data_IF_497216725457
#
_entry.id   IF_497216725457
#
_cell.length_a   1.000
_cell.length_b   1.000
_cell.length_c   1.000
_cell.angle_alpha   90.00
_cell.angle_beta   90.00
_cell.angle_gamma   90.00
#
_symmetry.space_group_name_H-M   'P 1'
#
loop_
_entity.id
_entity.type
_entity.pdbx_description
1 polymer ?
#
# COMPACT_ATOMS: atom_id res chain seq x y z
N UNK A 1 1.20 15.33 -27.72
CA UNK A 1 1.91 16.07 -26.83
C UNK A 1 1.07 15.96 -25.52
N UNK A 2 1.68 15.60 -24.51
CA UNK A 2 1.29 14.75 -23.43
C UNK A 2 0.79 16.83 -22.53
N UNK A 3 -0.61 16.73 -22.01
CA UNK A 3 -0.42 18.08 -21.17
C UNK A 3 0.60 18.07 -20.02
N UNK A 4 1.12 19.30 -20.09
CA UNK A 4 1.85 19.38 -18.59
C UNK A 4 1.23 19.60 -17.84
N UNK A 5 0.84 19.13 -16.70
CA UNK A 5 0.76 18.78 -15.45
C UNK A 5 1.76 20.02 -14.37
N UNK A 6 1.28 21.38 -13.97
CA UNK A 6 1.91 21.89 -12.65
C UNK A 6 1.07 22.18 -12.22
N UNK A 7 1.63 23.25 -10.86
CA UNK A 7 1.05 23.50 -9.72
C UNK A 7 -0.11 24.42 -9.75
N UNK A 8 -0.58 24.92 -11.05
CA UNK A 8 -1.46 25.61 -11.54
C UNK A 8 -2.91 24.67 -11.93
N UNK A 9 -2.13 23.47 -12.75
CA UNK A 9 -3.42 22.27 -13.06
C UNK A 9 -4.23 22.44 -11.86
N UNK A 10 -5.71 22.51 -12.18
CA UNK A 10 -6.75 21.93 -11.32
C UNK A 10 -6.82 20.53 -11.08
N UNK A 11 -6.13 20.00 -10.22
CA UNK A 11 -5.75 18.73 -9.04
C UNK A 11 -7.08 17.75 -8.70
N UNK A 12 -8.47 18.54 -9.24
CA UNK A 12 -9.66 17.90 -8.92
C UNK A 12 -10.27 17.40 -10.14
N UNK A 13 -9.61 18.00 -11.55
CA UNK A 13 -10.07 17.37 -13.19
C UNK A 13 -9.08 16.40 -13.44
N UNK A 14 -10.05 15.71 -13.91
CA UNK A 14 -9.30 14.57 -15.47
C UNK A 14 -8.51 15.67 -16.91
N UNK A 15 -7.52 14.68 -17.18
CA UNK A 15 -6.73 15.65 -18.41
C UNK A 15 -7.64 14.34 -19.25
N UNK A 16 -7.30 15.31 -20.44
CA UNK A 16 -8.18 14.82 -22.00
C UNK A 16 -7.69 13.30 -21.86
N UNK A 17 -6.48 12.58 -21.51
CA UNK A 17 -6.54 11.38 -21.76
C UNK A 17 -6.28 10.33 -20.48
N UNK A 18 -7.00 10.77 -19.68
CA UNK A 18 -7.54 9.87 -18.30
C UNK A 18 -8.41 9.27 -18.69
N UNK A 19 -9.06 8.31 -18.37
CA UNK A 19 -10.34 7.76 -18.07
C UNK A 19 -10.76 8.23 -16.87
N UNK A 20 -11.92 8.58 -17.33
CA UNK A 20 -13.32 9.03 -15.81
C UNK A 20 -14.32 7.88 -15.95
N UNK A 21 -14.33 7.18 -15.07
CA UNK A 21 -15.27 6.43 -14.94
C UNK A 21 -16.28 6.62 -13.71
N UNK A 22 -17.74 6.26 -14.43
CA UNK A 22 -18.91 6.29 -13.28
C UNK A 22 -19.11 5.81 -12.10
N UNK A 23 -18.60 6.42 -11.14
CA UNK A 23 -18.47 6.10 -9.63
C UNK A 23 -18.73 7.32 -8.56
N UNK A 24 -19.80 6.34 -7.29
CA UNK A 24 -19.41 7.63 -6.35
C UNK A 24 -18.45 7.33 -5.92
N UNK A 25 -17.80 6.44 -5.27
CA UNK A 25 -17.01 5.81 -4.21
C UNK A 25 -16.12 7.21 -3.65
N UNK A 26 -15.82 8.06 -4.54
CA UNK A 26 -15.04 9.42 -4.44
C UNK A 26 -15.69 10.08 -3.70
N UNK A 27 -16.57 10.26 -3.59
CA UNK A 27 -17.73 11.77 -3.23
C UNK A 27 -18.27 11.09 -1.69
N UNK A 28 -18.67 9.95 -1.56
CA UNK A 28 -18.85 9.30 -0.33
C UNK A 28 -17.73 8.95 0.56
N UNK A 29 -15.80 8.40 0.14
CA UNK A 29 -14.99 8.40 1.18
C UNK A 29 -15.50 10.23 1.66
N UNK A 30 -15.33 10.80 0.91
CA UNK A 30 -14.61 12.22 1.07
C UNK A 30 -16.13 13.55 2.05
N UNK A 31 -17.16 12.95 1.68
CA UNK A 31 -18.05 13.32 2.41
C UNK A 31 -18.07 12.52 3.80
N UNK A 32 -17.53 11.22 3.54
CA UNK A 32 -17.74 10.30 5.30
C UNK A 32 -16.39 11.02 5.92
N UNK A 33 -15.10 11.42 5.80
CA UNK A 33 -14.03 11.59 6.35
C UNK A 33 -14.15 12.96 6.74
N UNK A 34 -15.16 14.01 5.50
CA UNK A 34 -15.32 15.40 6.25
C UNK A 34 -16.56 15.37 7.25
N UNK A 35 -17.39 14.21 7.18
CA UNK A 35 -18.47 14.45 8.11
C UNK A 35 -17.66 13.65 9.80
N UNK A 36 -16.53 13.26 10.14
CA UNK A 36 -15.84 12.58 11.00
C UNK A 36 -15.46 13.83 11.85
N UNK A 37 -15.63 13.64 12.91
CA UNK A 37 -15.35 14.66 14.32
C UNK A 37 -14.81 13.19 15.06
N UNK A 38 -13.34 13.64 15.21
CA UNK A 38 -13.03 12.03 16.20
C UNK A 38 -13.31 12.59 17.92
N UNK A 39 -13.29 13.69 17.72
CA UNK A 39 -13.27 14.37 19.55
C UNK A 39 -14.86 13.68 20.40
N UNK A 40 -16.02 13.77 19.51
CA UNK A 40 -17.83 13.33 19.66
C UNK A 40 -17.47 11.83 20.46
N UNK A 41 -16.26 10.97 20.22
CA UNK A 41 -16.85 9.43 20.36
C UNK A 41 -16.47 9.74 21.88
N UNK A 42 -16.75 8.43 22.73
CA UNK A 42 -16.74 8.32 24.26
C UNK A 42 -16.65 7.17 23.99
N UNK A 43 -15.91 6.71 25.89
CA UNK A 43 -15.45 5.53 26.15
C UNK A 43 -16.76 4.24 25.84
N UNK A 44 -17.85 4.90 25.95
CA UNK A 44 -18.91 4.25 25.86
C UNK A 44 -19.35 3.55 24.95
N UNK A 45 -18.91 4.73 23.25
CA UNK A 45 -18.84 4.11 21.96
C UNK A 45 -17.92 3.03 21.50
N UNK A 46 -16.62 3.12 22.35
CA UNK A 46 -15.38 2.39 22.05
C UNK A 46 -15.86 0.81 23.00
N UNK A 47 -16.71 1.02 23.52
CA UNK A 47 -17.14 -0.60 24.07
C UNK A 47 -18.27 -1.65 23.74
N UNK A 48 -19.22 -0.23 23.17
CA UNK A 48 -19.93 -0.68 22.30
C UNK A 48 -19.40 -1.34 20.96
N UNK A 49 -18.46 -0.58 20.03
CA UNK A 49 -17.95 -1.25 19.07
C UNK A 49 -17.26 -2.48 19.44
N UNK A 50 -16.32 -2.60 20.65
CA UNK A 50 -15.71 -3.64 21.41
C UNK A 50 -16.75 -5.00 21.66
N UNK A 51 -18.08 -4.90 21.91
CA UNK A 51 -19.18 -5.71 21.97
C UNK A 51 -19.73 -6.11 20.89
N UNK A 52 -19.54 -5.46 20.25
CA UNK A 52 -20.10 -5.67 18.55
C UNK A 52 -19.90 -6.84 17.92
N UNK A 53 -20.32 -8.05 17.41
CA UNK A 53 -20.29 -8.80 16.33
C UNK A 53 -19.63 -8.23 15.14
N UNK A 54 -20.10 -7.76 14.61
CA UNK A 54 -20.17 -6.85 13.16
C UNK A 54 -19.66 -5.58 13.71
N UNK A 55 -18.55 -4.91 13.14
CA UNK A 55 -18.06 -3.57 12.90
C UNK A 55 -18.63 -3.25 12.17
N UNK A 56 -20.10 -1.98 12.57
CA UNK A 56 -20.43 -1.08 11.63
C UNK A 56 -19.55 0.06 11.09
N UNK A 57 -19.92 1.23 10.22
CA UNK A 57 -19.14 2.14 10.19
C UNK A 57 -18.99 3.22 11.48
N UNK A 58 -19.80 3.13 11.97
CA UNK A 58 -19.88 3.97 13.57
C UNK A 58 -18.81 3.24 14.68
N UNK A 59 -18.90 2.20 14.87
CA UNK A 59 -17.72 1.47 15.03
C UNK A 59 -16.68 1.39 14.68
N UNK A 60 -16.36 1.89 13.74
CA UNK A 60 -15.21 2.06 13.00
C UNK A 60 -14.90 3.45 13.50
N UNK A 61 -15.29 4.24 13.39
CA UNK A 61 -14.88 5.94 13.44
C UNK A 61 -14.76 6.06 15.25
N UNK A 62 -15.31 4.96 16.05
CA UNK A 62 -15.16 4.82 17.58
C UNK A 62 -13.59 4.73 17.83
N UNK A 63 -13.76 3.41 17.13
CA UNK A 63 -12.43 2.73 17.40
C UNK A 63 -11.52 3.63 16.50
N UNK A 64 -11.50 4.66 15.79
CA UNK A 64 -10.28 5.45 15.33
C UNK A 64 -9.90 6.22 15.86
N UNK A 65 -11.15 6.93 17.06
CA UNK A 65 -11.16 8.10 18.19
C UNK A 65 -9.88 8.21 18.49
N UNK A 66 -9.47 8.89 19.71
CA UNK A 66 -8.98 9.30 20.62
C UNK A 66 -9.47 8.58 22.06
N UNK A 67 -10.71 8.18 22.11
CA UNK A 67 -11.34 7.64 23.46
C UNK A 67 -10.82 6.44 22.78
N UNK A 68 -10.41 5.72 21.74
CA UNK A 68 -9.84 4.34 21.71
C UNK A 68 -8.83 3.95 22.23
N UNK A 69 -8.00 4.54 22.59
CA UNK A 69 -6.14 4.78 23.05
C UNK A 69 -6.06 4.20 24.68
N UNK A 70 -6.87 4.05 25.41
CA UNK A 70 -7.24 3.56 26.72
C UNK A 70 -7.66 1.98 26.23
N UNK A 71 -8.14 1.72 25.23
CA UNK A 71 -8.66 0.42 25.33
C UNK A 71 -8.07 -0.02 24.34
N UNK A 72 -6.48 0.15 24.14
CA UNK A 72 -5.77 -0.20 22.97
C UNK A 72 -5.28 -1.28 23.05
N UNK A 73 -5.76 -2.31 24.27
CA UNK A 73 -5.02 -3.53 24.52
C UNK A 73 -6.56 -4.61 24.54
N UNK A 74 -7.58 -4.24 24.87
CA UNK A 74 -9.23 -4.55 24.26
C UNK A 74 -8.99 -5.03 22.68
N UNK A 75 -8.82 -4.18 22.33
CA UNK A 75 -8.74 -3.48 20.63
C UNK A 75 -7.92 -4.65 19.95
N UNK A 76 -6.41 -4.79 20.52
CA UNK A 76 -5.88 -5.94 19.80
C UNK A 76 -6.25 -7.09 19.89
N UNK A 77 -6.94 -7.55 21.24
CA UNK A 77 -7.58 -8.91 21.47
C UNK A 77 -8.56 -9.08 20.40
N UNK A 78 -9.45 -8.25 20.64
CA UNK A 78 -10.52 -8.44 19.51
C UNK A 78 -9.70 -8.61 17.58
N UNK A 79 -8.88 -7.64 17.63
CA UNK A 79 -8.36 -7.57 16.49
C UNK A 79 -7.72 -9.05 16.16
N UNK A 80 -6.74 -9.67 17.08
CA UNK A 80 -6.40 -10.72 17.10
C UNK A 80 -7.05 -12.33 16.92
N UNK A 81 -8.17 -12.07 18.08
CA UNK A 81 -9.82 -13.11 17.56
C UNK A 81 -9.86 -12.96 15.91
N UNK A 82 -9.81 -12.17 15.53
CA UNK A 82 -10.51 -11.56 14.02
C UNK A 82 -9.56 -12.30 13.19
N UNK A 83 -8.22 -11.98 13.33
CA UNK A 83 -7.05 -12.53 12.43
C UNK A 83 -6.76 -14.05 12.22
N UNK A 84 -7.31 -14.17 13.94
CA UNK A 84 -7.08 -16.09 14.02
C UNK A 84 -8.52 -16.74 13.48
N UNK A 85 -9.44 -16.26 13.89
CA UNK A 85 -10.88 -16.67 13.13
C UNK A 85 -11.09 -16.88 11.39
N UNK A 86 -9.99 -16.13 10.80
CA UNK A 86 -10.14 -15.64 9.34
C UNK A 86 -8.80 -15.94 8.61
N UNK A 87 -7.61 -16.30 9.14
CA UNK A 87 -6.17 -16.44 8.76
C UNK A 87 -5.29 -17.30 9.48
N UNK A 88 -6.24 -18.06 10.53
CA UNK A 88 -5.35 -18.96 11.26
C UNK A 88 -4.24 -18.26 11.96
N UNK A 89 -2.70 -18.81 11.71
CA UNK A 89 -1.60 -19.02 12.10
C UNK A 89 -0.83 -17.92 10.48
N UNK A 90 -1.18 -18.33 9.78
CA UNK A 90 -1.13 -17.84 8.53
C UNK A 90 -0.53 -16.38 8.15
N UNK A 91 1.40 -16.27 8.01
CA UNK A 91 1.63 -15.00 8.14
C UNK A 91 2.77 -15.25 6.35
N UNK A 92 1.71 -14.50 5.43
CA UNK A 92 2.28 -14.54 4.12
C UNK A 92 3.53 -13.80 4.03
N UNK A 93 4.64 -13.81 3.10
CA UNK A 93 5.94 -13.13 3.10
C UNK A 93 6.17 -12.70 1.39
N UNK A 94 6.48 -12.08 1.29
CA UNK A 94 7.02 -11.19 -0.34
C UNK A 94 8.29 -10.05 0.11
N UNK A 95 8.91 -10.18 -1.35
CA UNK A 95 9.44 -8.91 -1.10
C UNK A 95 9.03 -7.85 -2.48
N UNK A 96 9.96 -6.77 -2.52
CA UNK A 96 9.59 -5.53 -3.10
C UNK A 96 10.35 -5.77 -4.18
N UNK A 97 10.25 -5.33 -5.78
CA UNK A 97 11.07 -5.33 -6.51
C UNK A 97 11.17 -3.98 -6.91
N UNK A 98 11.83 -3.15 -7.16
CA UNK A 98 12.24 -1.84 -8.09
C UNK A 98 12.80 -2.02 -9.17
N UNK A 99 12.12 -1.91 -10.18
CA UNK A 99 12.62 -1.93 -11.74
C UNK A 99 12.93 -0.83 -12.40
N UNK A 100 12.39 0.61 -11.84
CA UNK A 100 12.62 2.00 -12.42
C UNK A 100 12.82 3.24 -11.49
N UNK A 101 13.61 3.69 -11.29
CA UNK A 101 12.90 5.07 -10.83
C UNK A 101 12.83 6.44 -10.78
N UNK A 102 12.66 6.35 -12.43
CA UNK A 102 12.33 7.62 -13.29
C UNK A 102 11.24 8.00 -12.76
N UNK A 103 10.95 9.47 -12.55
CA UNK A 103 9.96 9.65 -11.94
C UNK A 103 9.50 11.09 -12.72
N UNK A 104 8.39 11.28 -13.27
CA UNK A 104 7.79 13.01 -13.31
C UNK A 104 7.37 13.80 -12.51
N UNK A 105 6.83 12.73 -11.39
CA UNK A 105 6.06 13.84 -10.69
C UNK A 105 6.98 14.30 -9.62
N UNK A 106 6.39 15.37 -9.12
CA UNK A 106 6.80 15.87 -7.95
C UNK A 106 5.77 16.46 -6.81
N UNK A 107 5.86 15.03 -5.99
CA UNK A 107 5.75 14.50 -5.09
C UNK A 107 7.21 15.35 -3.34
N UNK A 108 6.80 16.44 -2.52
CA UNK A 108 7.69 17.00 -1.63
C UNK A 108 8.06 16.10 -0.64
N UNK A 109 7.14 14.75 -0.48
CA UNK A 109 8.23 13.86 -0.11
C UNK A 109 8.59 12.24 0.15
N UNK A 110 8.55 12.15 -1.38
CA UNK A 110 9.27 11.43 -2.09
C UNK A 110 10.53 10.79 -2.82
N UNK A 111 11.39 10.35 -2.16
CA UNK A 111 12.77 10.21 -2.82
C UNK A 111 12.92 10.21 -4.40
N UNK A 112 12.08 9.53 -5.22
CA UNK A 112 11.67 9.78 -6.44
C UNK A 112 11.38 10.94 -7.53
N UNK A 113 10.71 11.93 -6.61
CA UNK A 113 10.57 13.16 -7.10
C UNK A 113 11.41 13.71 -7.93
N UNK A 114 10.51 14.26 -9.17
CA UNK A 114 11.76 14.49 -10.11
C UNK A 114 12.73 15.81 -10.02
N UNK A 115 12.78 16.59 -9.28
CA UNK A 115 13.30 17.45 -8.64
C UNK A 115 14.72 17.02 -7.64
N UNK A 116 13.99 15.52 -7.17
CA UNK A 116 15.19 15.55 -6.21
C UNK A 116 16.85 14.64 -7.09
N UNK A 117 17.85 14.98 -6.82
CA UNK A 117 18.78 14.61 -7.47
C UNK A 117 19.70 13.82 -6.81
N UNK A 118 18.90 12.25 -7.37
CA UNK A 118 19.48 10.96 -6.83
C UNK A 118 20.39 10.24 -7.70
N UNK A 119 20.82 9.17 -8.12
CA UNK A 119 21.17 8.68 -9.59
C UNK A 119 19.98 7.66 -10.03
N UNK A 120 19.34 8.05 -11.18
CA UNK A 120 18.98 7.28 -11.60
C UNK A 120 18.95 5.74 -12.95
N UNK A 121 17.82 4.91 -12.67
CA UNK A 121 17.89 3.43 -13.73
C UNK A 121 16.96 2.74 -13.54
N UNK A 122 17.01 2.47 -14.65
CA UNK A 122 16.08 1.21 -15.77
C UNK A 122 16.47 0.11 -15.76
N UNK A 123 15.98 -0.88 -15.51
CA UNK A 123 16.70 -2.30 -15.51
C UNK A 123 16.06 -2.97 -16.91
N UNK A 124 17.07 -3.24 -17.59
CA UNK A 124 16.01 -4.04 -18.71
C UNK A 124 15.69 -5.62 -18.36
N UNK A 125 15.58 -5.83 -19.37
CA UNK A 125 14.86 -7.62 -19.30
C UNK A 125 15.82 -8.26 -18.66
N UNK A 126 17.28 -8.47 -19.03
CA UNK A 126 18.37 -9.60 -18.34
C UNK A 126 18.54 -8.94 -17.07
N UNK A 127 18.21 -7.95 -16.84
CA UNK A 127 18.74 -7.44 -15.47
C UNK A 127 17.45 -7.61 -14.64
N UNK A 128 16.26 -7.42 -15.20
CA UNK A 128 14.83 -7.87 -14.67
C UNK A 128 15.06 -9.09 -14.09
N UNK A 129 15.16 -10.65 -15.22
CA UNK A 129 15.48 -11.82 -14.79
C UNK A 129 16.03 -11.68 -14.08
N UNK A 130 17.94 -11.73 -13.54
CA UNK A 130 18.66 -11.55 -12.67
C UNK A 130 18.16 -11.85 -11.42
N UNK A 131 17.72 -10.05 -11.58
CA UNK A 131 16.72 -10.16 -9.88
C UNK A 131 15.59 -10.68 -9.39
N UNK A 132 15.08 -11.16 -10.05
CA UNK A 132 13.69 -12.17 -10.23
C UNK A 132 13.89 -13.65 -10.01
N UNK A 133 15.26 -14.27 -10.35
CA UNK A 133 15.39 -15.24 -10.17
C UNK A 133 16.68 -15.43 -8.72
N UNK A 134 17.30 -14.33 -8.54
CA UNK A 134 18.14 -14.21 -7.11
C UNK A 134 17.12 -13.98 -5.89
N UNK A 135 15.78 -13.01 -5.88
CA UNK A 135 14.73 -13.34 -5.37
C UNK A 135 13.70 -14.85 -5.16
N UNK A 136 13.44 -15.38 -6.19
CA UNK A 136 13.19 -16.71 -6.18
C UNK A 136 13.87 -17.83 -5.60
N UNK A 137 15.44 -17.53 -5.71
CA UNK A 137 16.28 -18.60 -4.93
C UNK A 137 16.32 -18.54 -3.29
N UNK A 138 15.89 -17.56 -2.90
CA UNK A 138 15.35 -17.28 -1.29
C UNK A 138 14.01 -18.30 -1.15
N UNK A 139 13.23 -18.57 -2.10
CA UNK A 139 12.08 -19.53 -1.56
C UNK A 139 10.41 -19.07 -1.63
N UNK A 140 11.10 -17.50 -2.11
CA UNK A 140 9.77 -16.44 -1.95
C UNK A 140 9.28 -17.00 -3.16
N UNK A 141 7.67 -17.16 -3.42
CA UNK A 141 6.54 -17.15 -4.61
C UNK A 141 5.66 -16.02 -4.91
N UNK A 142 5.97 -14.64 -3.93
CA UNK A 142 5.31 -13.31 -4.45
C UNK A 142 6.72 -12.32 -4.59
N UNK A 143 6.00 -11.73 -5.79
CA UNK A 143 6.98 -10.46 -5.73
C UNK A 143 5.81 -9.20 -5.83
N UNK A 144 6.48 -7.78 -5.25
CA UNK A 144 5.59 -6.76 -6.08
C UNK A 144 6.62 -5.97 -6.67
N UNK A 145 6.14 -6.01 -7.49
CA UNK A 145 7.20 -4.79 -9.04
C UNK A 145 7.14 -3.28 -8.73
N UNK A 146 7.82 -2.55 -8.40
CA UNK A 146 7.57 -1.22 -7.93
C UNK A 146 8.20 -0.55 -9.45
N UNK A 147 7.50 0.60 -9.82
CA UNK A 147 8.19 1.57 -10.68
C UNK A 147 7.84 3.17 -10.00
N UNK A 148 8.83 4.09 -10.69
CA UNK A 148 8.37 5.26 -10.71
C UNK A 148 7.56 5.66 -11.78
N UNK A 149 6.71 6.97 -12.02
CA UNK A 149 5.81 7.07 -13.07
C UNK A 149 6.66 7.80 -14.18
N UNK A 150 6.88 7.46 -14.81
CA UNK A 150 7.45 8.20 -16.39
C UNK A 150 7.11 7.10 -17.40
N UNK A 151 6.16 7.70 -18.41
CA UNK A 151 5.45 7.15 -19.23
C UNK A 151 6.69 6.18 -20.61
N UNK A 152 7.96 7.58 -20.40
CA UNK A 152 9.04 6.91 -21.67
C UNK A 152 9.86 5.71 -20.43
N UNK A 153 10.17 5.99 -19.56
CA UNK A 153 10.66 4.82 -19.27
C UNK A 153 9.90 3.64 -18.66
N UNK A 154 9.25 3.75 -17.74
CA UNK A 154 8.25 2.75 -17.27
C UNK A 154 7.13 2.86 -17.69
N UNK A 155 6.97 2.60 -19.52
CA UNK A 155 5.85 2.24 -19.96
C UNK A 155 5.00 1.20 -19.47
N UNK A 156 3.72 1.05 -19.34
CA UNK A 156 2.92 -0.59 -19.37
C UNK A 156 3.17 -1.23 -20.21
N UNK A 157 3.78 -1.49 -21.66
CA UNK A 157 4.56 -2.53 -21.90
C UNK A 157 5.90 -3.06 -21.27
N UNK A 158 7.09 -2.27 -20.72
CA UNK A 158 7.58 -2.32 -19.92
C UNK A 158 7.68 -3.13 -19.04
N UNK A 159 6.43 -2.67 -17.90
CA UNK A 159 5.41 -3.52 -16.82
C UNK A 159 4.80 -3.98 -17.22
N UNK A 160 4.54 -4.46 -18.09
CA UNK A 160 4.03 -6.04 -19.02
C UNK A 160 4.99 -6.96 -19.39
N UNK A 161 5.93 -6.94 -19.83
CA UNK A 161 7.72 -7.54 -19.88
C UNK A 161 7.92 -8.19 -18.63
N UNK A 162 8.10 -6.99 -17.66
CA UNK A 162 8.76 -7.08 -15.76
C UNK A 162 7.37 -8.52 -15.71
N UNK A 163 6.06 -8.21 -15.80
CA UNK A 163 5.30 -9.83 -15.39
C UNK A 163 5.43 -10.74 -16.25
N UNK A 164 5.93 -10.59 -17.57
CA UNK A 164 5.88 -12.03 -18.15
C UNK A 164 6.97 -12.96 -17.61
N UNK A 165 7.78 -11.67 -17.14
CA UNK A 165 9.40 -12.39 -16.97
C UNK A 165 9.21 -13.13 -15.26
N UNK A 166 8.56 -12.46 -14.42
CA UNK A 166 8.29 -12.61 -13.28
C UNK A 166 7.31 -14.01 -13.20
N UNK A 167 6.46 -14.10 -14.12
CA UNK A 167 5.64 -15.35 -14.07
C UNK A 167 6.49 -16.78 -14.11
N UNK A 168 7.78 -16.63 -14.65
CA UNK A 168 8.44 -17.72 -14.56
C UNK A 168 9.11 -18.10 -13.51
N UNK A 169 8.75 -17.38 -12.30
CA UNK A 169 9.71 -17.42 -11.21
C UNK A 169 8.37 -17.16 -10.08
N UNK A 170 7.81 -16.82 -10.08
CA UNK A 170 6.41 -16.28 -8.86
C UNK A 170 5.20 -16.67 -9.61
N UNK A 171 4.46 -17.32 -8.49
CA UNK A 171 3.13 -17.63 -8.18
C UNK A 171 2.12 -16.58 -8.53
N UNK A 172 2.34 -15.49 -7.43
CA UNK A 172 1.62 -14.28 -7.20
C UNK A 172 2.55 -13.15 -7.64
N UNK A 173 2.04 -12.07 -8.64
CA UNK A 173 3.05 -10.78 -9.04
C UNK A 173 1.88 -9.68 -8.54
N UNK A 174 2.41 -8.77 -7.98
CA UNK A 174 1.50 -7.56 -7.04
C UNK A 174 2.29 -6.61 -7.87
N UNK A 175 1.77 -5.39 -8.26
CA UNK A 175 2.13 -4.04 -8.53
C UNK A 175 1.88 -3.01 -7.90
N UNK A 176 2.98 -2.40 -7.50
CA UNK A 176 2.48 -1.06 -7.15
C UNK A 176 2.98 0.21 -7.98
N UNK A 177 2.55 0.15 -8.82
CA UNK A 177 3.20 1.28 -9.84
C UNK A 177 1.78 2.61 -9.86
N UNK A 178 1.79 3.40 -11.23
CA UNK A 178 1.35 4.43 -11.21
C UNK A 178 -0.23 4.15 -11.41
N UNK A 179 -1.26 5.02 -11.51
CA UNK A 179 -2.67 4.97 -11.96
C UNK A 179 -2.69 5.07 -13.35
N UNK A 180 -3.34 3.87 -13.93
CA UNK A 180 -3.51 3.81 -15.81
C UNK A 180 -5.05 3.31 -15.47
N UNK A 181 -5.28 3.40 -16.98
CA UNK A 181 -6.78 3.21 -17.48
C UNK A 181 -7.26 1.76 -17.39
N UNK A 182 -8.20 1.18 -17.28
CA UNK A 182 -8.73 0.09 -17.27
C UNK A 182 -8.46 -1.01 -18.11
N UNK A 183 -7.97 -0.69 -19.81
CA UNK A 183 -7.54 -1.26 -20.24
C UNK A 183 -6.07 -1.41 -20.29
N UNK A 184 -5.38 -0.66 -19.94
CA UNK A 184 -3.88 -1.10 -19.66
C UNK A 184 -3.82 -2.01 -17.98
N UNK A 185 -5.14 -2.01 -17.12
CA UNK A 185 -4.73 -2.89 -15.59
C UNK A 185 -4.91 -4.27 -16.81
N UNK A 186 -5.90 -4.56 -18.00
CA UNK A 186 -6.20 -5.63 -18.62
C UNK A 186 -5.46 -5.76 -19.19
N UNK A 187 -4.68 -5.54 -19.94
CA UNK A 187 -3.36 -5.90 -20.25
C UNK A 187 -2.07 -6.36 -19.59
N UNK A 188 -2.11 -5.21 -18.32
CA UNK A 188 -0.99 -5.85 -17.32
C UNK A 188 -1.71 -7.45 -16.71
N UNK A 189 -2.84 -7.90 -16.51
CA UNK A 189 -2.96 -8.63 -15.91
C UNK A 189 -3.51 -9.84 -17.13
N UNK A 190 -3.46 -9.73 -18.03
CA UNK A 190 -2.96 -10.72 -18.69
C UNK A 190 -1.30 -11.23 -19.23
N UNK A 191 -0.44 -9.92 -18.80
CA UNK A 191 0.74 -10.78 -18.44
C UNK A 191 1.17 -11.16 -17.40
N UNK A 192 0.03 -11.07 -16.56
CA UNK A 192 0.26 -11.95 -15.20
C UNK A 192 0.31 -11.42 -13.76
N UNK A 193 0.32 -10.04 -14.11
CA UNK A 193 -0.17 -9.38 -12.93
C UNK A 193 -1.63 -9.99 -12.00
N UNK A 194 -1.71 -10.06 -10.70
CA UNK A 194 -3.09 -10.70 -10.00
C UNK A 194 -3.45 -9.40 -8.88
N UNK A 195 -2.19 -8.51 -8.50
CA UNK A 195 -2.84 -7.74 -7.75
C UNK A 195 -2.30 -6.23 -7.99
N UNK A 196 -3.06 -5.15 -7.14
CA UNK A 196 -2.60 -3.33 -7.99
C UNK A 196 -2.72 -2.78 -6.79
N UNK A 197 -1.33 -2.06 -6.23
CA UNK A 197 -1.57 -1.41 -4.72
C UNK A 197 -1.56 0.39 -5.09
N UNK A 198 -2.24 1.08 -5.13
CA UNK A 198 -2.14 2.80 -5.06
C UNK A 198 -2.36 3.27 -4.16
N UNK A 199 -1.56 3.76 -2.93
CA UNK A 199 -1.93 4.44 -2.02
C UNK A 199 -2.31 5.83 -2.55
N UNK A 200 -3.60 5.99 -1.94
CA UNK A 200 -3.60 7.26 -2.15
C UNK A 200 -3.20 8.87 -1.51
N UNK A 201 -2.23 8.15 -0.95
CA UNK A 201 -1.31 9.22 0.01
C UNK A 201 -2.13 10.03 1.26
N UNK A 202 -3.04 10.82 1.06
CA UNK A 202 -3.84 11.53 1.53
C UNK A 202 -4.95 11.78 0.77
N UNK A 203 -6.40 11.22 1.93
CA UNK A 203 -7.73 11.72 0.84
C UNK A 203 -8.53 12.96 1.27
N UNK A 204 -7.80 13.91 2.04
CA UNK A 204 -7.50 15.77 1.91
C UNK A 204 -6.91 16.37 0.35
N UNK A 205 -8.24 16.33 -0.44
CA UNK A 205 -8.03 17.24 -1.44
C UNK A 205 -7.42 18.46 -1.51
N UNK A 206 -7.71 19.28 -0.39
CA UNK A 206 -6.86 20.32 -0.49
C UNK A 206 -5.49 20.28 0.31
N UNK A 207 -5.41 19.34 1.19
CA UNK A 207 -3.47 18.73 1.54
C UNK A 207 -2.61 18.43 0.20
N UNK A 208 -3.52 17.53 -0.66
CA UNK A 208 -2.81 16.95 -1.24
C UNK A 208 -2.49 17.32 -2.77
N UNK A 209 -3.05 18.75 -3.00
CA UNK A 209 -2.70 19.66 -4.01
C UNK A 209 -1.42 20.42 -3.74
N UNK A 210 -1.20 20.11 -2.19
CA UNK A 210 -0.03 21.01 -1.38
C UNK A 210 1.28 19.92 -1.53
N UNK A 211 1.15 18.47 -1.82
CA UNK A 211 1.67 17.45 -1.42
C UNK A 211 2.08 17.20 -3.02
N UNK A 212 1.67 17.09 -3.68
CA UNK A 212 1.81 16.61 -5.93
C UNK A 212 2.06 17.90 -6.35
N UNK A 213 3.26 18.94 -6.70
CA UNK A 213 3.06 19.79 -6.75
C UNK A 213 3.06 19.68 -8.80
N UNK A 214 3.22 18.75 -9.32
CA UNK A 214 3.05 18.56 -11.01
C UNK A 214 3.46 16.75 -11.10
N UNK A 215 2.96 16.92 -12.27
CA UNK A 215 3.13 15.26 -13.02
C UNK A 215 1.79 14.74 -12.82
N UNK A 216 1.45 13.40 -13.26
CA UNK A 216 -0.04 12.80 -13.59
C UNK A 216 -0.32 12.62 -12.57
N UNK A 217 0.75 12.20 -10.96
CA UNK A 217 0.08 11.95 -9.68
C UNK A 217 -0.74 13.30 -9.20
N UNK A 218 -0.98 14.74 -9.34
CA UNK A 218 -1.31 15.33 -9.39
C UNK A 218 -3.12 15.51 -9.42
N UNK A 219 -3.36 14.96 -10.42
CA UNK A 219 -4.75 14.42 -10.35
C UNK A 219 -5.46 13.83 -9.40
N UNK A 220 -6.10 14.26 -8.50
CA UNK A 220 -6.75 13.67 -7.49
C UNK A 220 -7.71 12.53 -7.74
N UNK A 221 -8.83 12.77 -8.35
CA UNK A 221 -9.74 11.77 -8.58
C UNK A 221 -9.40 10.59 -9.91
N UNK A 222 -8.18 10.84 -10.52
CA UNK A 222 -7.60 9.77 -11.62
C UNK A 222 -6.44 8.63 -10.06
N UNK A 223 -6.04 8.97 -9.14
CA UNK A 223 -5.33 8.33 -8.80
C UNK A 223 -6.29 7.58 -7.23
N UNK A 224 -7.41 8.29 -6.92
CA UNK A 224 -8.76 7.59 -6.28
C UNK A 224 -8.87 6.37 -6.62
N UNK A 225 -9.39 6.42 -7.95
CA UNK A 225 -10.23 5.72 -9.06
C UNK A 225 -9.52 4.56 -9.45
N UNK A 226 -8.12 4.63 -8.78
CA UNK A 226 -7.64 3.49 -9.39
C UNK A 226 -7.82 2.09 -9.58
N UNK A 227 -7.98 2.25 -8.31
CA UNK A 227 -8.44 0.71 -7.58
C UNK A 227 -9.72 0.16 -8.32
N UNK A 228 -10.74 1.05 -8.50
CA UNK A 228 -11.78 0.79 -9.13
C UNK A 228 -11.61 0.14 -10.99
N UNK A 229 -10.61 0.96 -11.63
CA UNK A 229 -10.13 0.81 -12.98
C UNK A 229 -8.99 -0.71 -12.89
N UNK A 230 -8.80 -0.80 -11.55
CA UNK A 230 -7.66 -1.92 -11.95
C UNK A 230 -8.71 -3.45 -11.75
N UNK A 231 -9.82 -3.48 -11.16
CA UNK A 231 -10.47 -4.21 -11.03
C UNK A 231 -11.69 -4.17 -12.37
N UNK A 232 -12.33 -3.21 -12.73
CA UNK A 232 -12.57 -3.42 -13.97
C UNK A 232 -11.48 -3.55 -15.56
N UNK A 233 -10.07 -4.22 -15.22
CA UNK A 233 -9.14 -4.18 -15.94
C UNK A 233 -8.84 -5.86 -15.99
N UNK A 234 -9.71 -6.77 -14.73
CA UNK A 234 -9.81 -7.95 -14.08
C UNK A 234 -8.39 -8.05 -13.19
N UNK A 235 -8.02 -7.29 -12.64
CA UNK A 235 -7.17 -7.47 -11.57
C UNK A 235 -8.00 -8.63 -10.49
N UNK A 236 -7.52 -9.64 -9.70
CA UNK A 236 -7.75 -10.35 -8.57
C UNK A 236 -8.20 -9.28 -7.37
N UNK A 237 -7.46 -8.57 -6.90
CA UNK A 237 -7.30 -7.90 -5.80
C UNK A 237 -6.09 -6.71 -5.90
N UNK A 238 -7.43 -5.71 -4.61
CA UNK A 238 -6.63 -4.15 -5.01
C UNK A 238 -6.19 -3.52 -3.42
N UNK A 239 -5.22 -3.15 -3.33
CA UNK A 239 -4.71 -2.41 -1.76
C UNK A 239 -4.74 -1.38 -1.88
N UNK A 240 -5.10 -0.72 -0.60
CA UNK A 240 -5.42 0.49 -0.41
C UNK A 240 -4.20 0.55 0.93
N UNK A 241 -3.74 2.11 1.13
CA UNK A 241 -3.55 3.05 1.96
C UNK A 241 -2.90 4.23 1.63
N UNK A 242 -3.39 5.49 2.95
CA UNK A 242 -2.35 6.59 3.03
C UNK A 242 -1.25 6.50 4.12
N UNK A 243 -0.49 7.52 3.07
CA UNK A 243 1.33 7.70 3.68
C UNK A 243 0.56 8.45 5.24
N UNK A 244 0.63 7.85 6.30
CA UNK A 244 0.36 8.39 7.56
C UNK A 244 1.20 9.81 8.51
N UNK A 245 1.24 10.40 8.64
CA UNK A 245 1.57 11.83 9.06
C UNK A 245 1.69 12.82 7.75
N UNK A 246 1.22 12.44 6.41
CA UNK A 246 1.29 13.40 5.59
C UNK A 246 0.03 14.77 6.10
N UNK A 247 -1.01 14.38 6.25
CA UNK A 247 -2.53 15.17 7.14
C UNK A 247 -3.15 14.15 8.37
N UNK A 248 -3.79 14.28 8.72
CA UNK A 248 -4.79 14.33 10.09
C UNK A 248 -5.04 12.56 9.65
N UNK A 249 -4.00 11.82 10.10
CA UNK A 249 -3.69 10.23 10.27
C UNK A 249 -5.70 9.35 10.63
N UNK A 250 -6.05 9.89 11.53
CA UNK A 250 -7.61 9.51 11.97
C UNK A 250 -8.64 9.62 10.88
N UNK A 251 -8.75 10.98 9.93
CA UNK A 251 -9.30 11.10 9.06
C UNK A 251 -8.86 10.78 7.35
N UNK A 252 -7.21 10.03 7.51
CA UNK A 252 -7.00 9.40 6.41
C UNK A 252 -7.17 7.73 6.60
N UNK A 253 -6.96 7.81 7.79
CA UNK A 253 -7.35 6.04 8.06
C UNK A 253 -8.97 5.89 7.98
N UNK A 254 -9.28 6.56 8.18
CA UNK A 254 -11.03 6.43 7.97
C UNK A 254 -11.41 6.11 6.46
N UNK A 255 -11.12 7.18 6.12
CA UNK A 255 -11.06 7.33 4.84
C UNK A 255 -10.91 6.06 3.64
N UNK A 256 -9.64 5.64 4.32
CA UNK A 256 -8.80 4.36 3.69
C UNK A 256 -9.66 2.89 3.56
N UNK A 257 -10.09 3.09 4.84
CA UNK A 257 -11.16 1.80 5.19
C UNK A 257 -12.37 2.29 4.43
N UNK A 258 -13.17 3.75 4.56
CA UNK A 258 -13.93 3.53 3.71
C UNK A 258 -14.34 3.42 2.11
N UNK A 259 -12.94 3.81 1.41
CA UNK A 259 -12.53 3.17 -0.20
C UNK A 259 -12.51 1.79 0.22
N UNK A 260 -11.77 1.17 0.50
CA UNK A 260 -11.82 -0.31 0.52
C UNK A 260 -13.20 -1.21 0.69
N UNK A 261 -14.06 -0.57 1.89
CA UNK A 261 -15.57 -0.90 1.82
C UNK A 261 -16.42 -0.61 0.85
N UNK A 262 -16.54 0.62 0.18
CA UNK A 262 -17.24 0.79 -0.67
C UNK A 262 -17.01 0.32 -2.16
N UNK A 263 -15.91 0.18 -2.45
CA UNK A 263 -15.23 -0.87 -3.36
C UNK A 263 -15.26 -2.54 -3.30
N UNK A 264 -15.35 -3.06 -2.33
CA UNK A 264 -15.99 -4.57 -2.04
C UNK A 264 -17.11 -4.72 -2.01
N UNK A 265 -17.93 -3.62 -1.95
CA UNK A 265 -19.21 -3.74 -2.08
C UNK A 265 -20.37 -3.71 -3.23
N UNK A 266 -19.37 -2.38 -4.01
CA UNK A 266 -19.61 -2.68 -5.57
C UNK A 266 -19.15 -4.06 -6.24
N UNK A 267 -18.13 -4.43 -5.69
CA UNK A 267 -17.11 -5.58 -6.34
C UNK A 267 -17.19 -6.55 -5.66
N UNK A 268 -18.10 -7.42 -4.80
CA UNK A 268 -17.87 -8.39 -3.71
C UNK A 268 -16.74 -9.43 -3.77
N UNK A 269 -16.19 -10.01 -5.06
CA UNK A 269 -15.43 -10.41 -5.89
C UNK A 269 -14.02 -10.34 -5.42
N UNK A 270 -14.16 -9.00 -5.49
CA UNK A 270 -12.41 -8.37 -5.33
C UNK A 270 -11.80 -8.57 -3.81
N UNK A 271 -11.04 -9.12 -4.12
CA UNK A 271 -9.64 -9.05 -2.83
C UNK A 271 -9.44 -7.82 -1.98
N UNK A 272 -9.35 -7.68 -0.99
CA UNK A 272 -9.20 -6.32 -0.68
C UNK A 272 -7.66 -6.66 0.20
N UNK A 273 -6.70 -5.97 -0.01
CA UNK A 273 -5.44 -5.30 1.19
C UNK A 273 -5.60 -4.22 1.80
N UNK A 274 -5.10 -3.70 3.19
CA UNK A 274 -4.67 -2.71 3.44
C UNK A 274 -3.00 -3.15 3.45
N UNK A 275 -2.23 -2.05 3.60
CA UNK A 275 -1.12 -1.11 3.77
C UNK A 275 -0.59 0.35 5.01
N UNK A 276 -0.16 -0.32 5.66
CA UNK A 276 -0.27 0.91 6.98
C UNK A 276 0.74 1.93 7.17
N UNK A 277 1.36 2.27 6.00
CA UNK A 277 3.05 3.08 5.78
C UNK A 277 2.88 4.69 6.36
N UNK A 278 3.66 4.65 7.68
CA UNK A 278 4.42 6.29 7.89
C UNK A 278 5.26 6.54 7.17
N UNK A 279 5.68 7.94 6.95
CA UNK A 279 6.04 8.88 6.80
C UNK A 279 8.00 7.84 6.97
N UNK A 280 8.76 8.31 6.24
CA UNK A 280 10.03 7.97 6.66
C UNK A 280 10.89 8.98 5.90
N UNK A 281 12.34 8.96 6.38
CA UNK A 281 13.37 10.21 5.78
C UNK A 281 13.38 9.72 3.92
N UNK A 282 14.12 10.55 3.45
CA UNK A 282 14.60 10.27 1.79
C UNK A 282 15.48 10.88 1.64
N UNK A 283 16.56 10.06 0.52
CA UNK A 283 17.79 10.93 0.32
C UNK A 283 17.33 12.71 0.11
N UNK A 284 18.49 13.57 0.83
CA UNK A 284 18.35 14.91 0.77
C UNK A 284 16.92 15.73 1.46
N UNK A 285 16.56 14.92 2.11
CA UNK A 285 15.39 15.48 3.10
C UNK A 285 14.90 14.14 4.47
N UNK A 286 16.21 14.55 5.16
CA UNK A 286 15.81 14.19 6.86
C UNK A 286 14.81 14.98 7.72
N UNK A 287 14.20 15.54 7.33
CA UNK A 287 12.98 16.11 8.35
C UNK A 287 11.94 16.03 8.06
N UNK A 288 11.38 14.96 7.14
CA UNK A 288 10.46 14.03 7.20
C UNK A 288 10.25 12.86 7.55
N UNK A 289 9.27 13.15 8.61
CA UNK A 289 9.28 12.05 9.81
C UNK A 289 7.61 12.22 10.25
N UNK A 290 6.79 11.13 10.84
CA UNK A 290 5.45 11.04 11.30
C UNK A 290 5.05 11.84 12.63
N UNK A 291 5.54 12.67 12.35
CA UNK A 291 5.11 14.01 13.46
C UNK A 291 3.86 13.44 14.64
N UNK A 292 2.94 13.12 14.69
CA UNK A 292 1.72 12.58 15.22
C UNK A 292 1.32 10.89 15.01
N UNK A 293 1.88 10.35 14.06
CA UNK A 293 1.62 8.59 14.19
C UNK A 293 2.81 7.89 14.77
N UNK A 294 2.68 7.47 16.19
CA UNK A 294 3.50 6.82 16.98
C UNK A 294 3.25 5.39 16.53
N UNK A 295 3.96 4.18 17.35
CA UNK A 295 3.41 3.29 17.27
C UNK A 295 2.01 3.02 18.09
N UNK A 296 1.31 3.50 19.73
CA UNK A 296 0.11 2.86 19.56
C UNK A 296 -0.77 3.66 18.88
N UNK A 297 -0.46 4.96 17.77
CA UNK A 297 -1.84 5.19 16.68
C UNK A 297 -1.60 4.19 15.47
N UNK A 298 -0.37 3.71 15.32
CA UNK A 298 -0.12 2.63 14.05
C UNK A 298 -0.73 1.40 14.20
N UNK A 299 -0.72 1.03 15.69
CA UNK A 299 -1.28 0.00 16.35
C UNK A 299 -2.90 -0.16 16.57
N UNK A 300 -3.70 0.96 16.61
CA UNK A 300 -4.98 1.33 16.74
C UNK A 300 -5.34 1.23 15.36
N UNK A 301 -4.59 2.31 14.17
CA UNK A 301 -5.07 1.84 12.76
C UNK A 301 -5.07 0.33 12.20
N UNK A 302 -4.01 0.02 12.54
CA UNK A 302 -4.33 -1.70 12.23
C UNK A 302 -5.17 -3.09 12.64
N UNK A 303 -5.86 -2.64 13.99
CA UNK A 303 -6.61 -2.89 14.75
C UNK A 303 -7.62 -2.59 14.18
N UNK A 304 -8.15 -1.75 14.10
CA UNK A 304 -9.59 -0.65 13.87
C UNK A 304 -9.69 -1.36 12.10
N UNK A 305 -8.48 -1.57 11.47
CA UNK A 305 -9.18 -2.20 9.84
C UNK A 305 -9.90 -3.42 10.26
N UNK A 306 -8.11 -4.36 10.88
CA UNK A 306 -9.17 -5.93 11.24
C UNK A 306 -10.67 -6.19 11.75
N UNK A 307 -10.50 -5.38 12.50
CA UNK A 307 -12.01 -5.43 13.16
C UNK A 307 -13.13 -5.04 12.66
N UNK A 308 -13.07 -3.71 11.24
CA UNK A 308 -14.11 -3.44 10.25
C UNK A 308 -13.73 -4.13 9.13
N UNK A 309 -13.11 -4.80 8.78
CA UNK A 309 -12.54 -5.61 7.28
C UNK A 309 -12.17 -7.19 7.60
N UNK A 310 -12.53 -8.05 8.45
CA UNK A 310 -12.03 -8.90 9.09
C UNK A 310 -11.35 -10.27 8.15
N UNK A 311 -11.61 -10.39 6.57
CA UNK A 311 -11.09 -10.91 5.76
C UNK A 311 -10.11 -10.33 5.07
N UNK A 312 -10.27 -8.95 5.18
CA UNK A 312 -8.47 -7.87 4.75
C UNK A 312 -7.40 -8.65 4.94
N UNK A 313 -6.36 -8.49 3.53
CA UNK A 313 -5.32 -8.81 4.04
C UNK A 313 -4.72 -7.49 4.64
N UNK A 314 -3.85 -7.59 5.19
CA UNK A 314 -3.01 -6.28 6.25
C UNK A 314 -1.46 -6.55 5.99
N UNK A 315 -0.57 -5.61 5.82
CA UNK A 315 0.72 -5.78 5.30
C UNK A 315 1.10 -4.83 6.15
N UNK A 316 2.40 -4.91 6.48
CA UNK A 316 3.43 -4.68 7.66
C UNK A 316 4.64 -4.68 6.43
N UNK A 317 5.35 -3.44 6.38
CA UNK A 317 7.00 -3.33 5.35
C UNK A 317 7.82 -3.02 6.44
N UNK A 318 8.68 -2.65 5.70
CA UNK A 318 9.88 -2.69 6.41
C UNK A 318 10.24 -1.32 6.88
N UNK A 319 9.36 -0.03 6.68
CA UNK A 319 9.09 1.00 7.12
C UNK A 319 9.11 1.39 8.99
N UNK A 320 8.53 0.02 8.94
CA UNK A 320 8.52 -0.21 10.79
C UNK A 320 9.91 -1.34 11.33
N UNK A 321 10.13 -0.99 12.81
CA UNK A 321 11.41 -1.68 12.86
C UNK A 321 10.78 -3.32 13.46
N UNK A 322 12.17 -3.73 13.73
CA UNK A 322 11.64 -5.55 14.15
C UNK A 322 11.05 -5.68 14.96
N UNK A 323 11.08 -5.18 16.07
CA UNK A 323 9.95 -5.04 17.73
C UNK A 323 8.69 -5.04 16.85
N UNK A 324 8.15 -3.66 16.23
CA UNK A 324 7.20 -4.03 16.19
C UNK A 324 6.10 -4.53 15.09
N UNK A 325 7.06 -4.88 14.31
CA UNK A 325 6.86 -6.29 12.78
C UNK A 325 6.62 -7.74 13.59
N UNK A 326 7.80 -8.01 14.50
CA UNK A 326 7.56 -9.16 14.98
C UNK A 326 6.56 -9.49 16.28
N UNK A 327 5.85 -8.09 16.80
CA UNK A 327 4.66 -7.93 17.83
C UNK A 327 3.47 -7.73 16.91
N UNK A 328 3.35 -7.46 16.05
CA UNK A 328 1.80 -7.05 15.05
C UNK A 328 1.50 -8.10 13.90
N UNK A 329 2.38 -9.00 13.35
CA UNK A 329 1.77 -10.49 12.90
C UNK A 329 1.47 -11.03 14.13
N UNK A 330 1.05 -10.92 15.48
CA UNK A 330 0.43 -12.14 16.13
C UNK A 330 -0.74 -11.23 16.63
N UNK A 331 -0.89 -10.52 15.98
CA UNK A 331 -2.20 -9.42 16.56
C UNK A 331 -2.79 -9.34 15.45
N UNK A 332 -2.84 -8.55 13.96
CA UNK A 332 -3.63 -8.39 12.91
C UNK A 332 -2.99 -8.24 11.69
N UNK A 333 -1.50 -7.62 11.81
CA UNK A 333 -1.11 -8.47 10.24
C UNK A 333 -1.07 -9.74 9.40
N UNK A 334 -1.28 -10.29 8.50
CA UNK A 334 -1.37 -10.90 7.82
C UNK A 334 -0.40 -11.73 6.67
N UNK A 335 0.38 -10.48 6.31
CA UNK A 335 1.17 -10.19 5.27
C UNK A 335 2.76 -9.31 5.53
N UNK A 336 4.17 -9.36 5.46
CA UNK A 336 5.42 -9.47 6.04
C UNK A 336 6.23 -9.18 4.58
N UNK A 337 6.94 -7.93 4.19
CA UNK A 337 8.03 -8.22 3.22
C UNK A 337 9.26 -8.52 4.11
N UNK A 338 10.61 -9.01 3.02
CA UNK A 338 11.55 -9.38 3.70
C UNK A 338 12.38 -9.67 2.83
N UNK A 339 13.79 -9.75 2.91
CA UNK A 339 15.09 -9.20 2.21
C UNK A 339 15.23 -8.41 1.26
N UNK A 340 14.58 -7.09 1.75
CA UNK A 340 13.67 -5.92 0.95
C UNK A 340 15.26 -5.30 0.35
N UNK A 341 15.49 -4.85 -0.83
CA UNK A 341 15.99 -3.93 -0.99
C UNK A 341 15.45 -2.68 -2.15
N UNK A 342 15.33 -1.57 -1.38
CA UNK A 342 13.98 -0.70 -2.25
C UNK A 342 15.58 0.58 -3.27
N UNK A 343 16.42 -0.21 -3.53
CA UNK A 343 17.57 0.51 -4.67
C UNK A 343 16.91 -0.09 -5.86
N UNK A 344 17.27 0.54 -7.15
CA UNK A 344 17.15 -0.31 -8.59
C UNK A 344 18.21 -1.20 -8.47
N UNK A 345 18.22 -2.30 -8.42
CA UNK A 345 19.14 -3.65 -8.72
C UNK A 345 19.70 -3.91 -7.18
N UNK A 346 20.12 -5.12 -7.10
CA UNK A 346 20.56 -5.33 -5.70
C UNK A 346 20.37 -6.91 -4.90
N UNK A 347 19.52 -7.45 -5.61
CA UNK A 347 18.88 -8.61 -5.00
C UNK A 347 20.12 -9.73 -5.74
N UNK A 348 20.57 -9.46 -7.12
CA UNK A 348 21.61 -9.79 -7.77
C UNK A 348 23.30 -9.77 -7.38
N UNK A 349 23.23 -9.44 -6.29
CA UNK A 349 24.45 -9.25 -5.44
C UNK A 349 25.47 -8.65 -6.48
N UNK A 350 25.19 -7.55 -7.35
CA UNK A 350 25.56 -6.73 -8.36
C UNK A 350 25.68 -5.57 -7.93
N UNK A 351 26.18 -4.76 -7.66
CA UNK A 351 26.32 -3.07 -7.28
C UNK A 351 24.33 -2.47 -7.99
N UNK A 352 23.72 -1.66 -6.99
CA UNK A 352 22.70 -1.27 -7.37
C UNK A 352 22.88 0.08 -8.11
N UNK A 353 21.91 -0.02 -8.79
CA UNK A 353 22.19 1.05 -10.13
C UNK A 353 21.97 2.14 -9.97
N UNK A 354 20.84 2.31 -9.08
CA UNK A 354 19.97 3.63 -8.69
C UNK A 354 19.67 3.59 -7.40
N UNK A 355 19.77 4.76 -6.95
CA UNK A 355 18.93 5.37 -5.40
C UNK A 355 18.14 5.04 -5.29
N UNK A 356 17.58 4.26 -3.44
CA UNK A 356 16.64 4.10 -3.15
C UNK A 356 15.35 5.31 -2.82
N UNK A 357 14.03 5.04 -2.68
CA UNK A 357 12.51 5.64 -2.37
C UNK A 357 12.50 6.21 -1.33
N UNK A 358 12.92 5.55 -0.26
CA UNK A 358 13.02 5.99 1.57
C UNK A 358 13.59 4.88 1.97
N UNK A 359 14.19 5.07 3.51
CA UNK A 359 15.37 4.45 4.31
C UNK A 359 14.46 3.67 4.53
N UNK A 360 14.49 2.15 4.82
CA UNK A 360 13.63 0.60 5.48
C UNK A 360 14.76 0.96 7.02
N UNK A 361 13.79 0.41 7.79
CA UNK A 361 14.37 0.14 9.47
C UNK A 361 14.44 -0.90 9.74
N UNK A 362 14.33 -2.26 9.04
CA UNK A 362 14.31 -3.69 9.02
C UNK A 362 14.88 -4.20 8.02
N UNK A 363 16.21 -4.66 8.09
CA UNK A 363 16.88 -5.27 6.81
C UNK A 363 16.87 -6.53 6.44
N UNK A 364 16.18 -7.67 7.54
CA UNK A 364 16.23 -8.83 7.85
C UNK A 364 16.19 -9.59 6.48
N UNK A 365 16.49 -10.44 6.42
CA UNK A 365 16.41 -11.53 5.10
C UNK A 365 15.10 -12.28 5.18
N UNK A 366 15.02 -13.06 3.96
CA UNK A 366 14.02 -13.93 4.07
C UNK A 366 14.52 -15.46 5.08
N UNK A 367 15.31 -15.60 5.01
CA UNK A 367 15.50 -17.09 6.19
C UNK A 367 15.13 -16.25 7.82
N UNK A 368 16.08 -15.13 8.35
CA UNK A 368 15.22 -14.47 9.54
C UNK A 368 14.15 -14.27 9.46
N UNK A 369 13.46 -13.31 8.52
CA UNK A 369 12.03 -13.25 8.76
C UNK A 369 11.29 -14.52 8.98
N UNK A 370 11.28 -15.18 8.24
CA UNK A 370 10.94 -17.28 8.35
C UNK A 370 10.86 -17.39 9.50
N UNK A 371 12.41 -17.59 10.47
CA UNK A 371 12.68 -18.31 11.74
C UNK A 371 11.55 -17.05 12.58
N UNK A 372 11.69 -16.02 12.11
CA UNK A 372 11.10 -14.85 13.51
C UNK A 372 9.49 -15.62 13.32
N UNK A 373 8.89 -15.78 12.26
CA UNK A 373 7.74 -16.21 12.52
C UNK A 373 7.39 -17.61 12.85
N UNK A 374 8.45 -18.63 12.87
CA UNK A 374 8.15 -19.78 13.79
C UNK A 374 8.21 -19.71 14.97
N UNK A 375 9.51 -19.04 15.31
CA UNK A 375 9.46 -18.49 16.60
C UNK A 375 8.28 -18.14 17.76
N UNK A 376 7.81 -17.22 17.14
CA UNK A 376 6.63 -16.82 17.58
C UNK A 376 5.53 -17.58 17.46
N UNK A 377 5.68 -19.11 16.93
CA UNK A 377 4.69 -19.95 16.66
C UNK A 377 3.53 -19.49 15.82
N UNK A 378 3.92 -18.43 14.59
CA UNK A 378 3.33 -18.31 13.48
C UNK A 378 3.46 -19.27 11.93
N UNK A 379 3.14 -19.68 11.63
CA UNK A 379 3.17 -20.27 10.08
C UNK A 379 3.78 -19.16 8.98
N UNK A 380 4.81 -19.47 8.54
CA UNK A 380 4.90 -18.52 7.19
C UNK A 380 4.63 -19.34 5.89
N UNK A 381 4.25 -18.54 5.12
CA UNK A 381 3.55 -18.94 3.97
C UNK A 381 4.35 -18.17 2.37
N UNK A 382 4.54 -18.59 2.14
CA UNK A 382 5.57 -18.19 0.51
C UNK A 382 4.28 -18.02 -0.46
N UNK A 383 3.39 -18.88 -0.71
CA UNK A 383 2.41 -18.34 -1.24
C UNK A 383 1.11 -18.47 -0.98
N UNK A 384 0.37 -17.21 -1.44
CA UNK A 384 -0.80 -17.20 -1.12
C UNK A 384 -2.15 -18.09 -1.54
N UNK A 385 -3.62 -18.11 -1.65
CA UNK A 385 -4.81 -18.98 -2.34
C UNK A 385 -4.38 -18.93 -3.82
N UNK A 386 -4.23 -19.82 -4.19
CA UNK A 386 -4.37 -19.79 -6.20
C UNK A 386 -5.68 -20.06 -6.72
N UNK A 387 -6.63 -19.75 -6.96
CA UNK A 387 -7.61 -19.82 -8.02
C UNK A 387 -7.35 -20.30 -8.98
N UNK A 388 -7.30 -22.00 -9.16
CA UNK A 388 -7.06 -22.30 -10.11
C UNK A 388 -8.55 -22.29 -11.34
#
# INVERSE_FOLDING_TARGET
MSVRIDENTDHMKYTDDMEAIDSDIMDRVIAEMNSYDADIYTAKDVKEALAAETCSVDNFKALLSPAALPFLEEIAQKAQKETRKHFGNSVAIFTPLYIANYCENYCVYCGFNCHNKIKRAQLNAEEIEKEMQAIAETGLEEVLILTGESPNKSSVEYIGEACKIAKKYFKLIGLEVYPMDSKDYAYLHECGADFVTVFQETYNSDKYKTLHLGGRKRIFPYRLNAQERAIMGGMRGVGFAALLGLDDFRKDALATGMHAYLLQKKYPHAEIAFSCPRLRPIINNDKINPKDVHEPQLLQIICAYRIFKPFASITISTRECERFRDNIIQIAATKISAGVNVGIGGHSQEEEKGDEQFEISDGRSVDEIYQMIEDNGMQPVMTDYIYV
#
